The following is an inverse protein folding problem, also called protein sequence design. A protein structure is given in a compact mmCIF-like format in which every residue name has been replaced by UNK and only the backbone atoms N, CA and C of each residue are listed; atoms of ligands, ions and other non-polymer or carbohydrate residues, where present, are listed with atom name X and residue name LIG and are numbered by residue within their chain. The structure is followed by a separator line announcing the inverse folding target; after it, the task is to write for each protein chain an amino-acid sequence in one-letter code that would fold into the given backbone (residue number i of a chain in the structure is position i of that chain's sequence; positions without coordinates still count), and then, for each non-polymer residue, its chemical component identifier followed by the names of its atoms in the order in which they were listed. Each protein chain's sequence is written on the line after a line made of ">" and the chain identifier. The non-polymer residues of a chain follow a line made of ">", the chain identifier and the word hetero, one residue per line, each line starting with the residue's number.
data_IF_638434060717
#
_entry.id   IF_638434060717
#
_cell.length_a   1.000
_cell.length_b   1.000
_cell.length_c   1.000
_cell.angle_alpha   90.00
_cell.angle_beta   90.00
_cell.angle_gamma   90.00
#
_symmetry.space_group_name_H-M   'P 1'
#
loop_
_entity.id
_entity.type
_entity.pdbx_description
1 polymer ?
#
# COMPACT_ATOMS: atom_id res chain seq x y z
N UNK A 1 -12.23 15.13 6.77
CA UNK A 1 -11.53 15.27 5.41
C UNK A 1 -10.75 14.67 5.67
N UNK A 2 -10.02 13.80 5.19
CA UNK A 2 -8.74 13.29 4.70
C UNK A 2 -7.80 14.05 4.18
N UNK A 3 -6.67 14.41 5.19
CA UNK A 3 -6.02 15.67 4.66
C UNK A 3 -4.77 15.00 3.53
N UNK A 4 -4.67 15.56 2.11
CA UNK A 4 -4.25 14.79 1.35
C UNK A 4 -2.63 15.21 1.63
N UNK A 5 -1.56 15.04 1.79
CA UNK A 5 -0.30 14.66 2.05
C UNK A 5 0.00 16.09 1.45
N UNK A 6 0.84 16.87 2.08
CA UNK A 6 1.48 17.95 2.02
C UNK A 6 2.55 18.29 0.44
N UNK A 7 2.35 18.92 -0.49
CA UNK A 7 3.35 19.14 -1.48
C UNK A 7 4.56 20.28 -1.15
N UNK A 8 5.54 19.47 -1.25
CA UNK A 8 7.06 20.64 -1.63
C UNK A 8 8.04 20.75 -2.25
N UNK A 9 9.17 21.43 -2.92
CA UNK A 9 9.87 20.95 -4.18
C UNK A 9 10.89 19.96 -3.56
N UNK A 10 11.59 18.90 -4.46
CA UNK A 10 12.52 18.02 -4.28
C UNK A 10 13.83 18.58 -3.44
N UNK A 11 13.93 19.77 -3.80
CA UNK A 11 15.53 20.55 -3.01
C UNK A 11 15.17 20.72 -2.07
N UNK A 12 13.80 21.23 -1.86
CA UNK A 12 13.56 22.04 -0.09
C UNK A 12 13.30 20.76 0.67
N UNK A 13 13.29 19.74 0.62
CA UNK A 13 13.41 18.44 1.19
C UNK A 13 14.27 17.31 0.89
N UNK A 14 15.72 17.84 0.45
CA UNK A 14 16.72 17.09 -0.18
C UNK A 14 16.65 16.31 -0.70
N UNK A 15 16.23 15.91 -2.10
CA UNK A 15 16.25 15.18 -2.79
C UNK A 15 16.24 15.85 -4.22
N UNK A 16 17.33 15.51 -4.81
CA UNK A 16 18.10 16.13 -6.19
C UNK A 16 16.74 15.73 -7.07
N UNK A 17 16.48 16.71 -7.43
CA UNK A 17 15.49 16.72 -8.62
C UNK A 17 15.67 16.14 -10.39
N UNK A 18 17.58 16.53 -10.72
CA UNK A 18 18.40 15.80 -11.39
C UNK A 18 17.92 13.63 -11.60
N UNK A 19 18.24 13.48 -9.88
CA UNK A 19 17.84 12.23 -9.32
C UNK A 19 16.32 11.79 -10.01
N UNK A 20 15.88 12.83 -9.66
CA UNK A 20 14.04 11.92 -10.52
C UNK A 20 14.32 12.00 -11.99
N UNK A 21 14.99 13.17 -12.49
CA UNK A 21 14.49 12.88 -13.85
C UNK A 21 15.52 11.89 -14.61
N UNK A 22 16.84 11.26 -13.74
CA UNK A 22 17.50 10.29 -14.05
C UNK A 22 17.04 9.06 -14.00
N UNK A 23 16.39 9.27 -12.88
CA UNK A 23 15.31 7.51 -12.51
C UNK A 23 14.09 7.54 -14.03
N UNK A 24 13.55 8.52 -14.31
CA UNK A 24 11.86 8.68 -15.32
C UNK A 24 13.06 8.62 -16.66
N UNK A 25 13.92 8.84 -17.00
CA UNK A 25 14.64 8.99 -18.29
C UNK A 25 14.85 7.15 -18.35
N UNK A 26 15.44 6.60 -17.31
CA UNK A 26 16.05 5.33 -17.64
C UNK A 26 14.93 4.31 -17.34
N UNK A 27 13.22 4.56 -16.87
CA UNK A 27 12.69 3.63 -17.18
C UNK A 27 12.19 3.78 -18.56
N UNK A 28 12.37 5.18 -18.97
CA UNK A 28 11.39 5.56 -19.98
C UNK A 28 12.54 4.81 -21.39
N UNK A 29 13.59 4.54 -21.12
CA UNK A 29 14.52 3.15 -21.91
C UNK A 29 14.37 2.02 -21.69
N UNK A 30 13.08 1.82 -21.07
CA UNK A 30 12.94 0.32 -20.94
C UNK A 30 11.77 0.04 -21.86
N UNK A 31 11.43 -0.11 -22.79
CA UNK A 31 10.53 -0.67 -23.40
C UNK A 31 9.66 -1.97 -22.98
N UNK A 32 9.96 -2.33 -22.09
CA UNK A 32 9.36 -3.71 -21.10
C UNK A 32 8.78 -3.39 -19.91
N UNK A 33 8.59 -1.96 -19.71
CA UNK A 33 8.24 -1.26 -18.51
C UNK A 33 7.29 -0.33 -18.99
N UNK A 34 5.95 -0.53 -18.20
CA UNK A 34 4.84 0.47 -18.57
C UNK A 34 4.40 1.36 -17.34
N UNK A 35 4.92 2.55 -17.46
CA UNK A 35 4.52 3.44 -16.00
C UNK A 35 3.03 3.98 -15.91
N UNK A 36 2.48 3.27 -14.64
CA UNK A 36 1.29 3.98 -14.55
C UNK A 36 0.90 5.34 -13.94
N UNK A 37 1.70 5.17 -12.68
CA UNK A 37 2.36 6.71 -11.66
C UNK A 37 3.55 6.36 -11.18
N UNK A 38 4.13 7.70 -10.82
CA UNK A 38 4.85 7.51 -9.42
C UNK A 38 4.74 8.95 -8.46
N UNK A 39 4.73 8.38 -7.64
CA UNK A 39 4.93 9.21 -6.70
C UNK A 39 6.39 9.09 -5.31
N UNK A 40 6.87 10.02 -5.39
CA UNK A 40 7.97 10.64 -4.36
C UNK A 40 7.77 11.14 -2.98
N UNK A 41 7.61 10.46 -1.72
CA UNK A 41 6.98 11.18 -0.49
C UNK A 41 8.20 11.38 0.18
N UNK A 42 8.54 12.45 1.08
CA UNK A 42 10.17 12.48 1.61
C UNK A 42 9.71 13.60 2.75
N UNK A 43 9.90 12.99 3.84
CA UNK A 43 9.70 13.78 5.28
C UNK A 43 7.94 14.33 5.57
N UNK A 44 7.13 13.56 4.88
CA UNK A 44 5.62 13.48 5.04
C UNK A 44 5.27 14.15 3.72
N UNK A 45 6.47 15.10 2.68
CA UNK A 45 5.68 15.78 1.96
C UNK A 45 6.06 15.05 0.39
N UNK A 46 4.74 15.21 -0.30
CA UNK A 46 5.49 14.65 -1.91
C UNK A 46 5.72 15.72 -2.13
N UNK A 47 7.15 15.18 -3.06
CA UNK A 47 7.94 15.87 -3.94
C UNK A 47 8.09 16.01 -5.15
N UNK A 48 7.64 14.57 -6.02
CA UNK A 48 7.37 14.31 -7.11
C UNK A 48 6.07 13.78 -7.35
N UNK A 49 5.42 14.06 -8.42
CA UNK A 49 4.22 13.12 -8.41
C UNK A 49 3.92 13.06 -9.84
N UNK A 50 3.40 11.75 -10.84
CA UNK A 50 3.17 12.27 -12.42
C UNK A 50 2.22 10.44 -12.31
N UNK A 51 1.50 11.18 -13.72
CA UNK A 51 0.87 9.92 -14.34
C UNK A 51 0.91 9.77 -15.35
N UNK A 52 0.95 8.46 -16.36
CA UNK A 52 0.87 8.21 -17.89
C UNK A 52 -0.10 7.83 -17.73
N UNK A 53 -0.30 8.30 -19.66
CA UNK A 53 -1.75 7.84 -19.61
C UNK A 53 -1.99 6.18 -20.25
N UNK A 54 -3.21 5.64 -20.10
CA UNK A 54 -4.51 6.17 -20.05
C UNK A 54 -4.69 6.38 -18.42
N UNK A 55 -3.71 6.28 -17.36
CA UNK A 55 -3.46 6.58 -15.73
C UNK A 55 -3.89 7.92 -15.61
N UNK A 56 -4.60 8.29 -14.21
CA UNK A 56 -4.67 9.59 -13.96
C UNK A 56 -5.11 9.67 -12.19
N UNK A 57 -4.76 10.72 -11.76
CA UNK A 57 -4.80 10.62 -10.29
C UNK A 57 -6.72 10.40 -10.01
N UNK A 58 -7.50 10.34 -10.67
CA UNK A 58 -8.98 10.55 -10.14
C UNK A 58 -9.07 9.29 -10.46
N UNK A 59 -8.97 8.25 -12.10
CA UNK A 59 -8.79 6.70 -11.77
C UNK A 59 -8.11 6.09 -10.63
N UNK A 60 -9.31 5.04 -10.31
CA UNK A 60 -8.66 3.98 -9.46
C UNK A 60 -7.90 3.09 -10.30
N UNK A 61 -7.02 2.36 -9.11
CA UNK A 61 -5.91 1.65 -9.85
C UNK A 61 -5.69 0.40 -8.95
N UNK A 62 -5.92 -0.86 -9.54
CA UNK A 62 -5.59 -2.15 -9.31
C UNK A 62 -3.91 -2.08 -7.96
N UNK A 63 -4.72 -2.38 -7.15
CA UNK A 63 -3.48 -2.32 -6.34
C UNK A 63 -2.51 -3.14 -6.42
N UNK A 64 -3.27 -4.78 -6.40
CA UNK A 64 -2.61 -5.94 -6.46
C UNK A 64 -2.14 -6.54 -4.81
N UNK A 65 -0.66 -7.16 -4.26
CA UNK A 65 -0.79 -7.21 -3.13
C UNK A 65 -0.55 -6.18 -2.75
N UNK A 66 -0.40 -4.86 -2.96
CA UNK A 66 0.03 -3.64 -1.93
C UNK A 66 -1.13 -3.54 -1.52
N UNK A 67 -2.72 -4.16 -2.01
CA UNK A 67 -3.96 -4.43 -0.70
C UNK A 67 -3.19 -5.07 0.87
N UNK A 68 -2.51 -6.04 0.87
CA UNK A 68 -2.04 -6.11 2.19
C UNK A 68 -1.69 -5.74 3.09
N UNK A 69 -1.44 -4.54 2.61
CA UNK A 69 -0.62 -3.50 3.53
C UNK A 69 -1.51 -2.97 4.31
N UNK A 70 -3.32 -2.43 3.67
CA UNK A 70 -4.56 -1.94 3.81
C UNK A 70 -4.78 -2.88 4.75
N UNK A 71 -5.03 -3.92 4.39
CA UNK A 71 -5.62 -5.59 5.09
C UNK A 71 -4.70 -5.40 6.97
N UNK A 72 -3.34 -5.56 6.76
CA UNK A 72 -2.77 -5.24 7.88
C UNK A 72 -2.91 -4.14 8.62
N UNK A 73 -2.88 -3.16 8.29
CA UNK A 73 -3.23 -1.88 8.42
C UNK A 73 -4.81 -1.85 9.43
N UNK A 74 -5.12 -2.42 9.07
CA UNK A 74 -6.74 -2.46 9.24
C UNK A 74 -7.17 -3.61 10.35
N UNK A 75 -6.44 -4.46 10.43
CA UNK A 75 -6.07 -5.83 11.26
C UNK A 75 -5.47 -4.73 12.59
N UNK A 76 -4.39 -4.09 12.40
CA UNK A 76 -3.78 -3.46 13.61
C UNK A 76 -4.46 -2.70 14.24
N UNK A 77 -5.63 -1.88 13.59
CA UNK A 77 -6.53 -0.81 14.21
C UNK A 77 -7.54 -2.25 15.28
N UNK A 78 -8.14 -3.29 13.93
CA UNK A 78 -9.30 -4.02 15.20
C UNK A 78 -8.29 -4.89 16.48
N UNK A 79 -6.89 -5.04 16.35
CA UNK A 79 -5.99 -4.86 17.66
C UNK A 79 -6.31 -3.79 18.91
N UNK A 80 -6.12 -2.71 18.22
CA UNK A 80 -5.72 -1.59 19.08
C UNK A 80 -7.37 -1.48 19.37
N UNK A 81 -8.36 -1.45 18.81
CA UNK A 81 -9.50 -1.43 19.68
C UNK A 81 -10.53 -3.00 20.32
N UNK A 82 -9.16 -3.50 20.31
CA UNK A 82 -9.35 -5.21 21.27
C UNK A 82 -10.53 -6.03 20.56
N UNK A 83 -10.15 -5.91 19.00
CA UNK A 83 -11.89 -6.85 18.67
C UNK A 83 -10.83 -8.17 18.22
N UNK A 84 -9.79 -8.05 18.07
CA UNK A 84 -8.52 -9.14 17.61
C UNK A 84 -7.52 -9.39 18.22
N UNK A 85 -7.16 -10.73 18.48
CA UNK A 85 -5.68 -10.69 19.01
C UNK A 85 -4.80 -11.38 18.16
N UNK A 86 -3.45 -10.69 18.00
CA UNK A 86 -2.81 -11.83 17.19
C UNK A 86 -2.16 -13.22 17.34
N UNK A 87 -2.14 -13.55 18.53
CA UNK A 87 -2.42 -14.89 19.04
C UNK A 87 -3.87 -15.74 19.14
N UNK A 88 -4.96 -15.03 18.29
CA UNK A 88 -5.81 -15.86 18.48
C UNK A 88 -6.31 -16.82 17.54
N UNK A 89 -6.92 -18.02 17.57
CA UNK A 89 -7.19 -18.46 16.44
C UNK A 89 -8.63 -18.04 15.18
N UNK A 90 -7.65 -18.61 14.35
CA UNK A 90 -8.63 -17.77 13.00
C UNK A 90 -9.97 -18.14 13.10
N UNK A 91 -10.41 -19.41 13.20
CA UNK A 91 -11.65 -19.84 13.04
C UNK A 91 -12.54 -19.53 14.36
N UNK A 92 -12.02 -18.87 15.51
CA UNK A 92 -12.59 -18.11 16.48
C UNK A 92 -13.35 -17.19 15.95
N UNK A 93 -12.82 -16.39 15.03
CA UNK A 93 -13.48 -14.91 14.62
C UNK A 93 -14.56 -15.35 13.39
N UNK A 94 -14.72 -16.94 12.89
CA UNK A 94 -16.03 -17.26 11.68
C UNK A 94 -16.23 -18.89 12.25
N UNK A 95 -16.85 -18.28 13.65
CA UNK A 95 -17.72 -19.34 14.86
C UNK A 95 -18.70 -20.30 12.96
N UNK A 96 -19.36 -20.20 12.32
CA UNK A 96 -20.16 -20.46 11.52
C UNK A 96 -19.87 -21.54 10.55
N UNK A 97 -18.42 -21.51 10.22
CA UNK A 97 -17.11 -22.23 9.74
C UNK A 97 -16.56 -23.78 10.69
N UNK A 98 -16.90 -23.06 11.98
CA UNK A 98 -15.83 -23.73 12.94
C UNK A 98 -16.23 -25.71 13.11
N UNK A 99 -17.23 -25.46 12.74
CA UNK A 99 -17.83 -27.32 12.48
C UNK A 99 -17.53 -28.13 11.33
N UNK A 100 -17.46 -27.04 10.71
CA UNK A 100 -16.81 -27.73 8.82
C UNK A 100 -14.84 -27.76 9.35
N UNK A 101 -14.70 -27.45 9.92
CA UNK A 101 -12.53 -27.47 9.89
C UNK A 101 -12.62 -28.46 11.00
N UNK A 102 -12.44 -29.40 10.43
CA UNK A 102 -11.90 -30.78 11.10
C UNK A 102 -10.23 -30.95 11.25
N UNK A 103 -9.79 -30.70 10.41
CA UNK A 103 -8.15 -30.73 10.29
C UNK A 103 -7.41 -29.79 11.37
N UNK A 104 -7.33 -30.41 12.79
CA UNK A 104 -6.56 -30.34 13.46
C UNK A 104 -5.18 -29.07 13.48
N UNK A 105 -4.57 -29.03 12.31
CA UNK A 105 -3.47 -27.91 11.79
C UNK A 105 -4.52 -26.31 11.51
N UNK A 106 -5.58 -27.00 10.35
CA UNK A 106 -6.25 -25.88 10.11
C UNK A 106 -6.68 -25.25 11.17
N UNK A 107 -7.13 -25.53 12.47
CA UNK A 107 -7.86 -25.33 13.25
C UNK A 107 -6.77 -24.55 14.52
N UNK A 108 -5.85 -24.77 14.00
CA UNK A 108 -4.26 -23.66 14.74
C UNK A 108 -3.69 -22.72 13.93
N UNK A 109 -4.06 -22.45 13.17
CA UNK A 109 -3.74 -21.13 12.08
C UNK A 109 -4.36 -19.99 12.66
N UNK A 110 -3.06 -18.66 13.26
CA UNK A 110 -3.33 -17.87 14.24
C UNK A 110 -2.82 -16.45 12.86
#
# INVERSE_FOLDING_TARGET
>A
MPSSLPRGTPADHKVDPAAILGFLDAIDARPDIEMHSLMVVRHGHVVAEGWWAPYSAERPHLLYSLSKSFTSTAAAFAQAEGLLGLDDAVVDHFPEFAAEITDPRTRSVK
#
